data_IF_138751835110
#
_entry.id   IF_138751835110
#
_cell.length_a   1.000
_cell.length_b   1.000
_cell.length_c   1.000
_cell.angle_alpha   90.00
_cell.angle_beta   90.00
_cell.angle_gamma   90.00
#
_symmetry.space_group_name_H-M   'P 1'
#
loop_
_entity.id
_entity.type
_entity.pdbx_description
1 polymer ?
#
# COMPACT_ATOMS: atom_id res chain seq x y z
N UNK A 1 -58.37 23.26 -6.01
CA UNK A 1 -57.40 22.46 -5.11
C UNK A 1 -57.33 21.25 -5.82
N UNK A 2 -56.36 20.94 -7.02
CA UNK A 2 -56.10 19.87 -7.69
C UNK A 2 -55.51 19.10 -7.01
N UNK A 3 -56.50 17.67 -7.56
CA UNK A 3 -55.87 16.35 -6.76
C UNK A 3 -54.87 15.92 -6.59
N UNK A 4 -54.08 15.45 -5.44
CA UNK A 4 -52.75 14.99 -5.48
C UNK A 4 -53.00 13.46 -5.75
N UNK A 5 -52.13 13.30 -6.87
CA UNK A 5 -52.10 11.96 -7.27
C UNK A 5 -51.74 11.05 -6.60
N UNK A 6 -52.78 9.74 -6.16
CA UNK A 6 -52.26 8.88 -5.28
C UNK A 6 -51.91 7.77 -6.47
N UNK A 7 -50.45 8.14 -6.16
CA UNK A 7 -49.23 6.81 -6.45
C UNK A 7 -49.42 5.55 -5.91
N UNK A 8 -49.46 4.81 -6.70
CA UNK A 8 -49.38 2.53 -5.88
C UNK A 8 -47.97 2.48 -5.48
N UNK A 9 -48.17 2.35 -4.71
CA UNK A 9 -46.55 2.20 -3.92
C UNK A 9 -45.37 1.03 -4.72
N UNK A 10 -45.53 0.69 -5.57
CA UNK A 10 -44.53 0.52 -6.77
C UNK A 10 -44.56 1.19 -7.65
N UNK A 11 -44.87 2.45 -8.28
CA UNK A 11 -45.13 3.62 -9.05
C UNK A 11 -43.64 4.70 -8.23
N UNK A 12 -44.39 4.59 -6.85
CA UNK A 12 -43.73 5.56 -6.02
C UNK A 12 -42.35 5.00 -5.67
N UNK A 13 -41.59 3.79 -5.46
CA UNK A 13 -40.48 3.06 -5.65
C UNK A 13 -39.82 3.72 -6.98
N UNK A 14 -40.84 3.39 -8.12
CA UNK A 14 -39.96 3.82 -9.51
C UNK A 14 -39.20 4.87 -9.58
N UNK A 15 -39.95 5.99 -8.80
CA UNK A 15 -39.89 7.38 -9.11
C UNK A 15 -38.22 7.66 -8.03
N UNK A 16 -38.96 7.44 -6.71
CA UNK A 16 -37.65 6.98 -5.92
C UNK A 16 -36.19 6.32 -6.46
N UNK A 17 -36.18 5.23 -6.96
CA UNK A 17 -34.96 4.54 -7.74
C UNK A 17 -34.76 5.18 -8.86
N UNK A 18 -35.42 6.02 -9.61
CA UNK A 18 -34.90 7.02 -10.85
C UNK A 18 -34.22 8.02 -10.21
N UNK A 19 -34.68 8.98 -9.10
CA UNK A 19 -34.40 9.82 -8.57
C UNK A 19 -33.15 9.55 -8.09
N UNK A 20 -32.99 8.14 -7.42
CA UNK A 20 -31.51 7.86 -6.98
C UNK A 20 -30.64 7.92 -7.90
N UNK A 21 -31.17 7.42 -8.74
CA UNK A 21 -30.14 7.09 -10.40
C UNK A 21 -29.62 8.56 -10.80
N UNK A 22 -29.87 9.65 -10.21
CA UNK A 22 -29.69 10.68 -11.17
C UNK A 22 -28.41 11.58 -10.68
N UNK A 23 -27.46 12.05 -11.11
CA UNK A 23 -26.54 12.97 -10.54
C UNK A 23 -27.06 13.67 -9.50
N UNK A 24 -26.41 13.99 -8.58
CA UNK A 24 -26.93 14.70 -7.51
C UNK A 24 -26.33 15.74 -7.70
N UNK A 25 -27.40 16.68 -7.75
CA UNK A 25 -26.79 18.57 -7.80
C UNK A 25 -25.73 18.81 -7.22
N UNK A 26 -24.82 19.95 -7.67
CA UNK A 26 -23.95 20.73 -7.17
C UNK A 26 -24.81 21.30 -5.81
N UNK A 27 -24.52 21.48 -4.35
CA UNK A 27 -24.82 22.46 -3.70
C UNK A 27 -24.18 23.11 -3.04
N UNK A 28 -23.93 24.43 -2.20
CA UNK A 28 -23.25 24.93 -0.94
C UNK A 28 -22.88 23.91 -0.16
N UNK A 29 -23.66 23.22 0.61
CA UNK A 29 -23.78 22.32 1.76
C UNK A 29 -22.73 21.08 1.20
N UNK A 30 -23.14 20.58 -0.52
CA UNK A 30 -21.76 19.58 -0.73
C UNK A 30 -20.54 20.36 -0.93
N UNK A 31 -20.33 20.75 -1.27
CA UNK A 31 -18.99 21.87 -1.39
C UNK A 31 -18.36 21.87 -0.10
N UNK A 32 -19.43 22.34 1.10
CA UNK A 32 -19.15 21.98 2.44
C UNK A 32 -18.27 21.23 3.06
N UNK A 33 -19.09 19.56 2.89
CA UNK A 33 -19.45 18.60 3.56
C UNK A 33 -17.48 17.93 2.73
N UNK A 34 -17.63 18.37 1.63
CA UNK A 34 -16.25 17.65 0.57
C UNK A 34 -15.03 18.56 1.34
N UNK A 35 -15.21 20.04 1.84
CA UNK A 35 -13.97 20.75 1.82
C UNK A 35 -14.05 20.30 2.89
N UNK A 36 -15.04 20.43 4.25
CA UNK A 36 -14.81 19.15 5.54
C UNK A 36 -13.81 18.43 5.86
N UNK A 37 -14.23 17.18 4.98
CA UNK A 37 -13.52 15.90 5.01
C UNK A 37 -12.40 16.58 4.44
N UNK A 38 -11.71 16.69 3.21
CA UNK A 38 -10.34 17.16 3.00
C UNK A 38 -9.92 18.00 3.85
N UNK A 39 -10.20 18.79 4.55
CA UNK A 39 -9.76 19.32 5.75
C UNK A 39 -9.43 18.87 6.72
N UNK A 40 -10.26 17.71 6.91
CA UNK A 40 -10.06 16.65 8.12
C UNK A 40 -8.89 15.70 7.98
N UNK A 41 -8.81 15.20 6.88
CA UNK A 41 -8.10 14.33 6.26
C UNK A 41 -6.50 15.07 6.43
N UNK A 42 -6.07 16.39 6.00
CA UNK A 42 -4.83 16.87 5.33
C UNK A 42 -4.51 17.43 7.13
N UNK A 43 -5.27 18.14 7.86
CA UNK A 43 -4.77 18.59 9.02
C UNK A 43 -4.91 17.19 10.44
N UNK A 44 -5.80 16.27 10.67
CA UNK A 44 -5.47 15.60 11.49
C UNK A 44 -5.26 14.16 11.00
N UNK A 45 -5.44 13.67 9.61
CA UNK A 45 -5.29 12.10 9.12
C UNK A 45 -3.63 12.12 8.79
N UNK A 46 -3.41 13.02 8.31
CA UNK A 46 -2.39 13.06 7.30
C UNK A 46 -1.13 13.18 8.56
N UNK A 47 -1.00 13.73 9.26
CA UNK A 47 -0.15 14.33 10.54
C UNK A 47 0.30 12.83 11.33
N UNK A 48 -1.27 12.48 11.81
CA UNK A 48 -1.30 11.36 12.22
C UNK A 48 -0.87 10.30 12.02
N UNK A 49 -1.29 9.82 10.45
CA UNK A 49 -0.62 8.52 9.55
C UNK A 49 1.15 8.90 9.46
N UNK A 50 1.70 9.92 9.52
CA UNK A 50 2.80 9.49 9.04
C UNK A 50 3.85 10.08 10.24
N UNK A 51 3.36 11.07 11.39
CA UNK A 51 4.48 11.56 12.15
C UNK A 51 4.21 10.99 13.39
N UNK A 52 2.89 10.07 14.07
CA UNK A 52 2.73 9.33 15.10
C UNK A 52 2.74 7.67 14.73
N UNK A 53 1.94 6.97 13.86
CA UNK A 53 1.91 5.81 13.39
C UNK A 53 3.46 5.36 12.51
N UNK A 54 3.87 6.28 12.08
CA UNK A 54 5.24 5.93 11.58
C UNK A 54 6.16 7.48 11.71
N UNK A 55 7.93 6.85 11.09
CA UNK A 55 9.05 7.81 11.96
C UNK A 55 8.85 8.71 10.58
N UNK A 56 7.91 9.23 10.08
CA UNK A 56 7.96 10.61 8.91
C UNK A 56 8.03 11.77 9.12
N UNK A 57 8.15 12.94 8.35
CA UNK A 57 7.65 14.04 8.83
C UNK A 57 7.19 14.79 6.95
N UNK A 58 5.54 15.19 7.51
CA UNK A 58 5.11 16.04 6.80
C UNK A 58 5.56 17.27 6.82
N UNK A 59 5.85 17.43 4.95
CA UNK A 59 6.27 18.93 4.10
C UNK A 59 5.24 19.52 3.86
N UNK A 60 4.14 18.92 3.13
CA UNK A 60 2.70 19.59 2.95
C UNK A 60 1.32 18.38 2.79
N UNK A 61 0.96 18.97 3.34
CA UNK A 61 -0.79 18.29 3.44
C UNK A 61 -1.57 19.60 3.41
N UNK A 62 -2.58 19.28 2.38
CA UNK A 62 -3.64 20.20 1.79
C UNK A 62 -4.42 19.75 0.69
N UNK A 63 -6.02 19.98 1.86
CA UNK A 63 -6.94 19.00 0.77
C UNK A 63 -6.35 17.37 0.47
N UNK A 64 -6.31 17.01 -0.98
CA UNK A 64 -5.63 15.80 -0.92
C UNK A 64 -4.53 16.01 -1.43
N UNK A 65 -3.59 16.70 -1.51
CA UNK A 65 -2.52 16.46 -1.84
C UNK A 65 -1.41 16.62 -0.51
N UNK A 66 -0.59 15.56 -0.48
CA UNK A 66 0.54 15.85 0.59
C UNK A 66 1.74 15.27 -0.15
N UNK A 67 2.85 15.53 0.78
CA UNK A 67 4.15 15.64 0.53
C UNK A 67 4.52 15.47 1.65
N UNK A 68 5.46 14.47 2.06
CA UNK A 68 6.15 14.06 3.05
C UNK A 68 7.63 13.23 3.01
N UNK A 69 8.06 13.02 3.76
CA UNK A 69 9.59 12.53 3.74
C UNK A 69 9.47 11.27 4.78
N UNK A 70 10.16 9.97 4.47
CA UNK A 70 9.52 8.94 5.14
C UNK A 70 10.98 8.29 5.42
N UNK A 71 11.29 6.91 6.21
CA UNK A 71 12.65 6.69 6.11
C UNK A 71 12.30 5.10 5.54
N UNK A 72 12.65 4.52 4.85
CA UNK A 72 12.72 3.71 3.94
C UNK A 72 11.76 2.53 4.50
N UNK A 73 11.95 1.90 5.48
CA UNK A 73 11.29 1.27 6.75
C UNK A 73 9.30 1.68 6.67
N UNK A 74 9.18 2.97 6.86
CA UNK A 74 7.79 3.13 6.77
C UNK A 74 7.25 3.40 5.79
N UNK A 75 7.59 3.98 4.69
CA UNK A 75 7.37 4.13 3.35
C UNK A 75 6.87 3.39 2.57
N UNK A 76 5.94 2.44 2.48
CA UNK A 76 5.32 1.66 1.82
C UNK A 76 3.85 1.59 3.00
N UNK A 77 4.14 1.51 4.23
CA UNK A 77 3.16 1.05 5.44
C UNK A 77 2.43 2.29 5.18
N UNK A 78 3.02 3.71 4.92
CA UNK A 78 2.11 4.99 4.98
C UNK A 78 1.65 5.16 4.22
N UNK A 79 2.18 4.88 3.09
CA UNK A 79 1.55 4.57 1.68
C UNK A 79 0.63 4.11 1.77
N UNK A 80 0.26 3.17 1.84
CA UNK A 80 -0.78 2.23 2.16
C UNK A 80 -1.97 2.72 3.12
N UNK A 81 -1.54 3.33 3.87
CA UNK A 81 -2.33 3.93 5.13
C UNK A 81 -3.32 5.11 5.00
N UNK A 82 -2.31 5.78 4.11
CA UNK A 82 -2.92 7.12 3.94
C UNK A 82 -3.47 6.60 2.65
N UNK A 83 -3.85 6.19 2.04
CA UNK A 83 -4.72 5.75 0.62
C UNK A 83 -5.96 5.14 1.21
N UNK A 84 -5.74 4.36 2.04
CA UNK A 84 -7.02 3.75 2.97
C UNK A 84 -7.54 5.33 3.77
N UNK A 85 -6.99 5.67 4.76
CA UNK A 85 -7.86 6.62 5.41
C UNK A 85 -8.47 7.48 4.23
N UNK A 86 -7.39 7.84 3.46
CA UNK A 86 -8.61 8.94 2.66
C UNK A 86 -9.50 8.80 2.41
N UNK A 87 -10.06 7.15 2.05
CA UNK A 87 -11.50 6.35 1.71
C UNK A 87 -12.69 6.35 3.06
N UNK A 88 -11.43 6.33 4.31
CA UNK A 88 -11.87 5.92 5.51
C UNK A 88 -12.28 4.64 5.48
N UNK A 89 -11.44 3.85 4.66
CA UNK A 89 -11.65 2.30 5.08
C UNK A 89 -10.02 1.55 5.79
N UNK A 90 -10.54 0.39 6.42
CA UNK A 90 -9.28 0.09 7.16
C UNK A 90 -9.45 -1.75 6.65
N UNK A 91 -7.62 -1.92 6.92
CA UNK A 91 -7.57 -3.09 7.00
C UNK A 91 -8.08 -4.46 7.89
N UNK A 92 -8.82 -3.75 8.99
CA UNK A 92 -9.59 -4.00 9.91
C UNK A 92 -10.95 -3.77 9.74
N UNK A 93 -11.64 -4.01 9.12
CA UNK A 93 -12.90 -3.99 9.12
C UNK A 93 -13.83 -5.47 10.21
N UNK A 94 -12.59 -5.33 11.38
CA UNK A 94 -13.27 -5.67 12.78
C UNK A 94 -14.25 -5.50 12.66
N UNK A 95 -15.54 -6.41 12.91
CA UNK A 95 -16.69 -5.42 13.41
C UNK A 95 -16.61 -4.85 14.82
N UNK A 96 -16.02 -3.32 14.36
CA UNK A 96 -15.74 -2.57 15.91
C UNK A 96 -16.72 -1.88 16.09
N UNK A 97 -17.59 -1.85 16.76
CA UNK A 97 -18.58 -1.04 17.45
C UNK A 97 -18.03 0.86 17.72
N UNK A 98 -18.28 1.49 17.29
CA UNK A 98 -18.27 2.91 17.43
C UNK A 98 -17.95 3.20 18.82
N UNK A 99 -18.92 2.24 19.34
CA UNK A 99 -19.19 3.21 21.37
C UNK A 99 -17.69 2.32 22.01
N UNK A 100 -17.18 1.09 21.63
CA UNK A 100 -16.03 0.72 22.03
C UNK A 100 -14.43 1.77 21.66
N UNK A 101 -14.89 2.11 20.77
CA UNK A 101 -13.90 3.81 20.20
C UNK A 101 -13.55 4.53 20.78
N UNK A 102 -14.84 4.87 21.75
CA UNK A 102 -14.74 6.30 22.59
C UNK A 102 -13.75 6.59 23.58
N UNK A 103 -13.17 5.34 23.77
CA UNK A 103 -12.08 5.15 24.74
C UNK A 103 -10.47 5.30 23.90
N UNK A 104 -10.48 5.09 22.66
CA UNK A 104 -9.21 4.79 22.09
C UNK A 104 -8.72 6.07 21.25
N UNK A 105 -7.91 6.29 21.44
CA UNK A 105 -6.55 7.28 21.21
C UNK A 105 -6.20 7.15 19.51
N UNK A 106 -6.23 5.74 18.94
CA UNK A 106 -6.07 5.23 17.74
C UNK A 106 -6.59 5.53 16.68
N UNK A 107 -6.45 5.89 15.37
CA UNK A 107 -6.75 6.32 14.34
C UNK A 107 -7.45 5.30 13.69
N UNK A 108 -8.63 5.00 13.90
CA UNK A 108 -10.19 3.87 13.01
C UNK A 108 -10.85 4.44 12.27
N UNK A 109 -10.42 3.90 11.23
CA UNK A 109 -11.06 4.36 9.45
C UNK A 109 -12.25 2.84 9.03
N UNK A 110 -13.42 3.41 9.21
CA UNK A 110 -14.58 2.74 8.67
C UNK A 110 -15.48 3.47 8.16
N UNK A 111 -16.39 2.69 7.09
CA UNK A 111 -17.47 3.05 6.50
C UNK A 111 -17.65 4.71 5.78
N UNK A 112 -16.27 4.94 5.52
CA UNK A 112 -16.09 6.29 4.90
C UNK A 112 -16.12 7.20 6.03
N UNK A 113 -15.76 6.85 7.50
CA UNK A 113 -15.33 7.99 8.30
C UNK A 113 -13.71 7.49 8.56
N UNK A 114 -13.28 8.39 9.69
CA UNK A 114 -11.93 8.23 10.68
C UNK A 114 -12.91 8.63 12.09
N UNK A 115 -12.15 7.83 12.68
CA UNK A 115 -12.57 8.27 14.60
C UNK A 115 -10.66 8.38 15.09
N UNK A 116 -10.63 9.48 15.56
CA UNK A 116 -9.19 9.79 16.20
C UNK A 116 -9.30 10.55 17.30
N UNK A 117 -8.77 10.09 18.70
CA UNK A 117 -8.88 11.05 20.25
C UNK A 117 -10.21 11.40 19.99
N UNK A 118 -10.98 11.15 20.14
CA UNK A 118 -12.83 11.63 20.84
C UNK A 118 -13.36 12.46 19.57
N UNK A 119 -12.66 12.18 18.49
CA UNK A 119 -13.11 12.96 17.29
C UNK A 119 -13.35 12.09 15.91
N UNK A 120 -14.68 12.31 15.55
CA UNK A 120 -15.10 11.65 14.51
C UNK A 120 -15.23 12.64 12.80
N UNK A 121 -14.65 12.21 12.09
CA UNK A 121 -14.59 12.71 11.05
C UNK A 121 -14.75 12.21 9.69
N UNK A 122 -15.68 13.10 8.78
CA UNK A 122 -16.12 12.20 7.67
C UNK A 122 -15.03 12.46 6.52
N UNK A 123 -14.77 11.30 6.05
CA UNK A 123 -13.33 11.31 4.78
C UNK A 123 -14.24 11.19 3.32
N UNK A 124 -13.30 11.16 2.60
CA UNK A 124 -14.34 11.09 0.84
C UNK A 124 -14.92 10.25 0.54
N UNK A 125 -15.06 9.05 1.44
CA UNK A 125 -16.04 7.88 1.31
C UNK A 125 -15.31 6.34 0.50
N UNK A 126 -15.77 5.33 0.71
CA UNK A 126 -15.14 4.30 0.04
C UNK A 126 -14.84 4.34 -1.18
N UNK A 127 -15.99 5.08 -2.58
CA UNK A 127 -15.72 5.29 -3.88
C UNK A 127 -14.72 6.67 -4.22
N UNK A 128 -14.02 6.98 -3.31
CA UNK A 128 -12.73 8.10 -3.43
C UNK A 128 -11.60 7.46 -3.39
N UNK A 129 -10.72 7.86 -4.39
CA UNK A 129 -9.35 7.16 -5.27
C UNK A 129 -8.51 7.95 -4.68
N UNK A 130 -7.05 7.44 -4.29
CA UNK A 130 -5.86 8.69 -4.27
C UNK A 130 -4.87 7.47 -5.55
N UNK A 131 -4.24 8.36 -5.44
CA UNK A 131 -2.87 7.74 -6.68
C UNK A 131 -1.98 8.23 -5.68
N UNK A 132 -0.33 7.59 -5.88
CA UNK A 132 0.69 7.88 -5.04
C UNK A 132 1.97 7.72 -5.77
N UNK A 133 2.69 9.28 -5.58
CA UNK A 133 4.44 8.57 -5.97
C UNK A 133 4.99 8.69 -5.20
N UNK A 134 6.05 7.55 -5.10
CA UNK A 134 7.55 7.43 -3.93
C UNK A 134 8.18 7.32 -4.62
N UNK A 135 9.46 7.97 -4.14
CA UNK A 135 11.13 7.97 -4.53
C UNK A 135 11.96 7.48 -3.47
N UNK A 136 12.87 6.55 -3.61
CA UNK A 136 13.59 6.54 -2.51
C UNK A 136 14.91 6.54 -3.37
N UNK A 137 16.25 8.17 -2.79
CA UNK A 137 17.14 7.80 -3.83
C UNK A 137 17.96 8.48 -1.61
N UNK A 138 19.49 8.33 -2.56
CA UNK A 138 20.54 8.80 -1.78
C UNK A 138 20.35 10.05 -1.06
N UNK A 139 20.66 10.42 0.40
CA UNK A 139 20.34 10.94 1.46
C UNK A 139 21.38 12.56 0.22
N UNK A 140 22.58 12.14 -0.19
CA UNK A 140 23.16 13.34 -1.04
C UNK A 140 22.72 13.30 -2.60
N UNK A 141 21.86 12.95 -3.04
CA UNK A 141 20.87 12.97 -4.67
C UNK A 141 20.75 14.61 -3.85
N UNK A 142 20.56 15.61 -5.30
CA UNK A 142 20.05 17.13 -5.14
C UNK A 142 18.68 16.72 -5.06
N UNK A 143 17.89 17.06 -3.94
CA UNK A 143 16.46 17.40 -3.37
C UNK A 143 15.46 17.84 -4.86
N UNK A 144 16.25 18.41 -5.76
CA UNK A 144 15.19 19.38 -6.93
C UNK A 144 15.10 17.96 -8.27
N UNK A 145 16.15 17.42 -8.16
CA UNK A 145 15.94 15.78 -9.08
C UNK A 145 15.39 15.20 -7.93
N UNK A 146 15.30 14.91 -6.73
CA UNK A 146 14.45 14.03 -6.15
C UNK A 146 13.21 14.39 -6.35
N UNK A 147 12.62 15.58 -6.54
CA UNK A 147 11.36 16.05 -6.45
C UNK A 147 10.68 16.27 -8.23
N UNK A 148 11.60 16.54 -8.70
CA UNK A 148 11.19 16.12 -10.19
C UNK A 148 10.80 14.31 -10.75
N UNK A 149 11.76 13.42 -9.92
CA UNK A 149 11.40 11.85 -10.26
C UNK A 149 10.20 11.68 -9.69
N UNK A 150 9.63 12.52 -8.45
CA UNK A 150 8.54 12.13 -7.46
C UNK A 150 7.28 12.37 -8.08
N UNK A 151 7.04 13.44 -8.88
CA UNK A 151 5.99 14.06 -9.71
C UNK A 151 6.00 13.04 -11.07
N UNK A 152 6.72 12.34 -11.63
CA UNK A 152 6.90 11.80 -12.30
C UNK A 152 6.41 10.32 -11.94
N UNK A 153 7.08 9.72 -10.69
CA UNK A 153 5.99 8.71 -10.14
C UNK A 153 4.46 8.82 -9.91
N UNK A 154 4.41 10.10 -9.43
CA UNK A 154 3.10 10.20 -9.05
C UNK A 154 2.13 10.11 -10.64
N UNK A 155 2.76 11.08 -11.82
CA UNK A 155 1.83 10.91 -12.88
C UNK A 155 1.99 9.53 -13.52
N UNK A 156 2.87 8.61 -13.24
CA UNK A 156 3.31 7.47 -14.07
C UNK A 156 1.86 6.64 -12.65
N UNK A 157 1.37 6.50 -11.62
CA UNK A 157 0.65 6.34 -10.70
C UNK A 157 -0.89 6.63 -11.57
N UNK A 158 -0.70 7.88 -12.19
CA UNK A 158 -2.23 8.40 -12.55
C UNK A 158 -2.30 7.94 -14.05
N UNK A 159 -1.17 7.47 -14.70
CA UNK A 159 -1.42 7.52 -16.37
C UNK A 159 -1.24 5.89 -16.49
N UNK A 160 0.06 5.31 -16.23
CA UNK A 160 0.42 4.14 -16.81
C UNK A 160 -0.39 2.91 -15.63
N UNK A 161 -0.54 3.47 -14.19
CA UNK A 161 -1.86 3.03 -13.24
C UNK A 161 -2.78 3.11 -13.03
N UNK A 162 -3.19 3.59 -14.46
CA UNK A 162 -4.80 3.73 -14.66
C UNK A 162 -5.38 4.20 -13.75
N UNK A 163 -5.04 5.32 -12.39
CA UNK A 163 -5.42 6.25 -11.30
C UNK A 163 -5.64 4.87 -10.75
N UNK A 164 -5.67 5.36 -8.77
CA UNK A 164 -6.10 4.32 -7.65
C UNK A 164 -5.16 3.49 -7.83
N UNK A 165 -3.54 4.17 -7.71
CA UNK A 165 -2.45 3.52 -8.32
C UNK A 165 -1.61 3.97 -7.44
N UNK A 166 -0.23 3.01 -7.43
CA UNK A 166 0.65 3.34 -6.93
C UNK A 166 2.34 3.71 -7.58
N UNK A 167 3.18 4.72 -8.08
CA UNK A 167 4.62 4.33 -8.71
C UNK A 167 5.59 4.28 -7.30
N UNK A 168 6.55 3.48 -7.47
CA UNK A 168 7.85 3.82 -6.78
C UNK A 168 8.78 3.81 -7.54
N UNK A 169 9.89 4.61 -7.20
CA UNK A 169 11.10 4.53 -7.88
C UNK A 169 12.20 4.57 -6.73
N UNK A 170 13.09 3.69 -7.22
CA UNK A 170 14.44 3.26 -6.68
C UNK A 170 15.51 4.05 -7.37
N UNK A 171 15.99 5.39 -6.70
CA UNK A 171 17.52 5.70 -7.60
C UNK A 171 18.58 4.87 -7.04
N UNK A 172 19.45 4.13 -7.83
CA UNK A 172 20.64 3.42 -7.18
C UNK A 172 21.55 4.20 -7.24
N UNK A 173 22.89 3.93 -6.37
CA UNK A 173 23.65 4.99 -6.40
C UNK A 173 24.55 4.86 -7.93
N UNK A 174 24.11 4.33 -8.81
CA UNK A 174 25.38 3.49 -9.72
C UNK A 174 24.34 4.69 -11.31
N UNK A 175 23.94 5.10 -10.63
CA UNK A 175 22.64 6.22 -11.62
C UNK A 175 21.42 5.42 -12.58
N UNK A 176 21.58 4.37 -12.15
CA UNK A 176 19.87 3.74 -12.24
C UNK A 176 19.00 4.17 -11.70
N UNK A 177 17.78 3.79 -12.42
CA UNK A 177 16.33 3.94 -11.48
C UNK A 177 15.62 2.66 -12.64
N UNK A 178 15.27 1.88 -11.00
CA UNK A 178 14.36 1.13 -11.15
C UNK A 178 12.84 1.46 -10.54
N UNK A 179 11.75 1.42 -11.65
CA UNK A 179 10.41 2.24 -11.06
C UNK A 179 9.66 0.35 -11.27
N UNK A 180 8.24 0.42 -10.64
CA UNK A 180 7.55 0.08 -10.13
C UNK A 180 6.26 0.25 -9.51
N UNK A 181 5.65 0.27 -10.96
CA UNK A 181 3.66 0.80 -11.12
C UNK A 181 3.00 -0.35 -10.98
N UNK A 182 1.47 -0.24 -10.19
CA UNK A 182 0.96 -0.91 -9.97
C UNK A 182 -0.01 -0.60 -8.47
N UNK A 183 -1.50 -1.55 -8.84
CA UNK A 183 -2.57 -0.94 -8.50
C UNK A 183 -2.24 -1.17 -6.15
N UNK A 184 -3.09 -0.56 -5.89
CA UNK A 184 -2.44 -1.08 -4.16
C UNK A 184 -2.34 -2.24 -3.87
N UNK A 185 -3.09 -3.19 -4.26
CA UNK A 185 -3.04 -4.72 -4.17
C UNK A 185 -2.39 -5.10 -3.90
N UNK A 186 -0.67 -4.85 -5.14
CA UNK A 186 0.27 -5.31 -5.83
C UNK A 186 1.38 -4.24 -4.40
N UNK A 187 0.98 -3.24 -3.54
CA UNK A 187 1.59 -2.70 -2.86
C UNK A 187 1.39 -3.82 -1.60
N UNK A 188 0.30 -4.28 -1.23
CA UNK A 188 0.08 -5.34 -0.49
C UNK A 188 0.85 -6.42 -0.43
N UNK A 189 1.38 -6.97 -1.92
CA UNK A 189 1.79 -7.74 -1.89
C UNK A 189 3.56 -7.69 -1.48
N UNK A 190 4.35 -6.39 -1.88
CA UNK A 190 5.11 -5.99 -2.13
C UNK A 190 5.64 -5.79 -0.38
N UNK A 191 4.76 -5.37 0.63
CA UNK A 191 4.54 -5.71 1.69
C UNK A 191 5.22 -6.89 2.39
N UNK A 192 3.72 -7.61 1.99
CA UNK A 192 4.12 -9.37 2.37
C UNK A 192 5.66 -9.98 2.02
N UNK A 193 6.26 -9.71 0.81
CA UNK A 193 7.71 -10.29 -0.11
C UNK A 193 8.70 -9.49 0.89
N UNK A 194 8.40 -8.36 0.99
CA UNK A 194 9.12 -7.43 1.93
C UNK A 194 9.45 -8.27 3.03
N UNK A 195 8.25 -8.31 4.23
CA UNK A 195 8.40 -8.74 5.41
C UNK A 195 9.04 -10.19 5.65
N UNK A 196 8.18 -11.08 4.44
CA UNK A 196 9.16 -12.67 3.93
C UNK A 196 10.36 -12.26 3.74
N UNK A 197 11.54 -11.61 3.30
CA UNK A 197 12.29 -11.51 3.02
C UNK A 197 13.23 -10.86 4.21
N UNK A 198 12.86 -10.05 4.63
CA UNK A 198 13.07 -9.27 5.86
C UNK A 198 13.33 -10.34 7.27
N UNK A 199 12.29 -11.76 7.17
CA UNK A 199 13.16 -12.82 8.14
C UNK A 199 14.48 -13.22 8.17
N UNK A 200 14.59 -13.15 8.95
CA UNK A 200 16.12 -13.87 9.61
C UNK A 200 16.11 -15.04 9.36
N UNK A 201 15.05 -16.63 8.77
CA UNK A 201 15.33 -17.74 8.42
C UNK A 201 15.44 -17.78 6.79
N UNK A 202 15.15 -16.47 6.08
CA UNK A 202 15.32 -16.62 4.99
C UNK A 202 16.88 -16.00 4.50
N UNK A 203 16.98 -16.86 3.33
CA UNK A 203 18.20 -16.67 2.99
C UNK A 203 18.58 -14.80 2.08
N UNK A 204 20.01 -13.80 2.67
CA UNK A 204 20.11 -13.25 2.30
C UNK A 204 19.94 -12.61 0.20
N UNK A 205 20.50 -13.79 0.08
CA UNK A 205 20.54 -14.16 -1.53
C UNK A 205 19.36 -14.95 -2.04
N UNK A 206 18.51 -14.50 -1.65
CA UNK A 206 16.84 -15.38 -1.93
C UNK A 206 16.62 -15.09 -3.53
N UNK A 207 16.52 -13.43 -3.11
CA UNK A 207 16.36 -12.97 -4.65
C UNK A 207 17.47 -12.66 -5.54
N UNK A 208 18.61 -13.21 -5.24
CA UNK A 208 19.75 -13.18 -6.34
C UNK A 208 19.74 -14.48 -7.30
N UNK A 209 19.31 -15.78 -6.05
CA UNK A 209 19.44 -16.88 -6.59
C UNK A 209 17.66 -17.14 -7.18
N UNK A 210 16.83 -16.35 -7.22
CA UNK A 210 15.11 -16.58 -7.97
C UNK A 210 15.39 -15.59 -9.16
N UNK A 211 16.21 -14.57 -9.12
CA UNK A 211 16.24 -13.78 -10.55
C UNK A 211 17.12 -14.29 -11.26
N UNK A 212 18.46 -15.38 -11.00
CA UNK A 212 19.10 -16.04 -11.55
C UNK A 212 18.04 -17.28 -12.09
N UNK A 213 17.21 -17.88 -11.56
CA UNK A 213 16.62 -18.68 -11.51
C UNK A 213 15.24 -18.59 -13.02
N UNK A 214 15.01 -17.12 -12.56
CA UNK A 214 14.11 -16.39 -13.60
C UNK A 214 14.04 -16.17 -14.94
N UNK A 215 15.71 -16.60 -15.25
CA UNK A 215 15.98 -16.51 -16.56
C UNK A 215 15.37 -17.73 -17.76
N UNK A 216 15.11 -19.28 -16.88
CA UNK A 216 14.99 -20.18 -16.75
C UNK A 216 13.24 -20.49 -16.57
N UNK A 217 12.55 -19.81 -16.55
CA UNK A 217 11.41 -19.61 -16.54
C UNK A 217 10.85 -19.76 -17.69
N UNK A 218 9.70 -21.25 -18.40
CA UNK A 218 9.52 -21.04 -19.75
C UNK A 218 8.16 -20.25 -19.84
N UNK A 219 8.02 -19.34 -21.38
CA UNK A 219 7.35 -18.49 -21.50
C UNK A 219 5.93 -18.85 -21.42
N UNK A 220 5.50 -20.04 -21.86
CA UNK A 220 4.21 -20.44 -21.67
C UNK A 220 3.86 -20.97 -20.37
N UNK A 221 4.74 -20.65 -19.20
CA UNK A 221 4.24 -20.94 -17.71
C UNK A 221 2.82 -20.49 -17.15
N UNK A 222 2.18 -21.29 -17.03
CA UNK A 222 0.86 -20.69 -16.52
C UNK A 222 0.75 -20.18 -15.21
N UNK A 223 -0.49 -19.55 -14.48
CA UNK A 223 0.03 -19.45 -13.38
C UNK A 223 0.34 -20.01 -12.24
N UNK A 224 -0.55 -21.43 -12.57
CA UNK A 224 -0.45 -23.01 -12.08
C UNK A 224 1.05 -22.98 -11.54
N UNK A 225 1.72 -23.43 -12.86
CA UNK A 225 3.09 -23.84 -12.90
C UNK A 225 4.15 -22.73 -12.92
N UNK A 226 4.02 -21.42 -13.01
CA UNK A 226 4.63 -20.48 -12.05
C UNK A 226 4.36 -20.21 -10.01
N UNK A 227 3.40 -20.71 -10.21
CA UNK A 227 3.52 -20.58 -8.67
C UNK A 227 4.21 -21.55 -7.86
N UNK A 228 3.74 -23.14 -8.31
CA UNK A 228 4.31 -24.20 -7.73
C UNK A 228 6.19 -24.11 -8.29
N UNK A 229 6.53 -23.19 -9.25
CA UNK A 229 8.34 -23.20 -9.10
C UNK A 229 8.42 -21.55 -8.72
N UNK A 230 8.01 -20.56 -8.08
CA UNK A 230 8.46 -20.19 -7.41
C UNK A 230 8.33 -20.30 -5.74
N UNK A 231 7.57 -21.06 -5.55
CA UNK A 231 6.94 -21.75 -3.80
C UNK A 231 8.33 -22.19 -3.86
N UNK A 232 8.59 -23.65 -4.71
CA UNK A 232 9.65 -24.46 -4.66
C UNK A 232 11.17 -23.51 -4.64
N UNK A 233 11.39 -22.39 -5.29
CA UNK A 233 12.78 -21.70 -5.72
C UNK A 233 12.62 -20.82 -3.74
N UNK A 234 11.68 -20.19 -3.52
CA UNK A 234 11.10 -19.28 -2.10
C UNK A 234 11.33 -20.66 -0.85
N UNK A 235 10.85 -21.82 -1.14
CA UNK A 235 11.30 -22.49 0.73
C UNK A 235 12.81 -23.24 0.25
N UNK A 236 13.38 -23.02 -0.99
CA UNK A 236 14.99 -23.73 -0.99
C UNK A 236 15.42 -22.25 -0.54
N UNK A 237 15.07 -21.03 -0.15
CA UNK A 237 15.81 -20.26 0.44
C UNK A 237 15.43 -20.16 1.82
N UNK A 238 14.70 -20.73 2.23
CA UNK A 238 14.26 -20.53 3.66
C UNK A 238 14.73 -21.78 4.13
N UNK A 239 15.25 -21.34 6.13
CA UNK A 239 15.96 -22.27 6.23
C UNK A 239 15.34 -23.56 6.78
N UNK A 240 13.83 -23.82 6.62
CA UNK A 240 13.17 -24.87 6.38
C UNK A 240 11.57 -25.04 6.22
N UNK A 241 11.39 -26.06 5.31
CA UNK A 241 10.08 -26.16 5.14
C UNK A 241 8.87 -25.88 5.94
N UNK A 242 8.71 -25.81 7.26
CA UNK A 242 8.05 -25.63 8.42
C UNK A 242 8.03 -24.32 8.92
N UNK A 243 9.38 -23.57 8.28
CA UNK A 243 9.43 -21.86 8.58
C UNK A 243 8.77 -21.55 7.04
N UNK A 244 9.19 -21.67 6.32
CA UNK A 244 8.35 -21.25 4.73
C UNK A 244 6.86 -21.33 5.32
N UNK A 245 6.31 -22.55 5.66
CA UNK A 245 4.84 -22.29 5.64
C UNK A 245 4.61 -21.47 6.96
N UNK A 246 5.37 -20.97 8.08
CA UNK A 246 4.66 -20.56 8.97
C UNK A 246 4.75 -19.00 8.44
N UNK A 247 5.72 -18.56 7.79
CA UNK A 247 5.68 -17.76 7.07
C UNK A 247 4.49 -17.10 6.02
N UNK A 248 3.82 -18.27 5.56
CA UNK A 248 3.05 -18.39 4.57
C UNK A 248 3.64 -18.27 3.10
N UNK A 249 4.45 -18.35 2.81
CA UNK A 249 5.19 -18.28 1.70
C UNK A 249 5.04 -19.24 0.57
N UNK A 250 3.91 -19.83 0.94
CA UNK A 250 2.91 -20.85 -0.40
C UNK A 250 2.32 -20.04 -0.94
N UNK A 251 1.56 -19.00 -0.22
CA UNK A 251 0.44 -18.11 -0.41
C UNK A 251 0.92 -16.78 -1.32
N UNK A 252 2.14 -16.69 -0.61
CA UNK A 252 2.93 -14.88 -1.16
C UNK A 252 3.44 -15.98 -2.71
N UNK A 253 3.79 -16.89 -3.16
CA UNK A 253 4.51 -17.57 -4.18
C UNK A 253 3.08 -17.96 -5.14
N UNK A 254 1.97 -18.18 -4.97
CA UNK A 254 0.52 -17.88 -5.67
C UNK A 254 0.53 -16.74 -5.81
N UNK A 255 0.30 -15.58 -5.13
CA UNK A 255 -0.30 -14.29 -4.92
C UNK A 255 0.84 -13.35 -6.00
N UNK A 256 1.81 -13.73 -6.40
CA UNK A 256 3.32 -13.64 -7.21
C UNK A 256 2.88 -14.20 -8.44
N UNK A 257 2.54 -15.52 -8.67
CA UNK A 257 2.50 -16.05 -9.78
C UNK A 257 0.87 -15.38 -10.30
N UNK A 258 -0.19 -15.22 -9.89
CA UNK A 258 -1.33 -14.66 -10.36
C UNK A 258 -0.94 -13.38 -10.93
N UNK A 259 -0.26 -12.50 -10.18
CA UNK A 259 0.15 -11.21 -10.55
C UNK A 259 0.71 -10.67 -11.37
N UNK A 260 2.06 -11.68 -11.32
CA UNK A 260 3.16 -11.76 -12.44
C UNK A 260 2.53 -12.44 -13.82
N UNK A 261 1.24 -13.03 -13.85
CA UNK A 261 0.97 -13.62 -14.97
C UNK A 261 -0.20 -12.32 -15.74
N UNK A 262 -0.76 -11.48 -15.37
CA UNK A 262 -1.55 -10.39 -15.27
C UNK A 262 -0.88 -8.90 -16.47
N UNK A 263 0.91 -9.35 -16.24
CA UNK A 263 1.54 -8.41 -16.50
C UNK A 263 1.87 -8.72 -17.90
N UNK A 264 2.08 -7.96 -18.73
CA UNK A 264 3.01 -8.07 -20.38
C UNK A 264 4.09 -8.69 -20.59
N UNK A 265 4.99 -8.39 -19.71
CA UNK A 265 6.20 -9.12 -19.67
C UNK A 265 6.47 -9.48 -17.84
N UNK A 266 5.97 -11.03 -17.77
CA UNK A 266 6.18 -11.75 -16.13
C UNK A 266 7.53 -11.46 -15.93
N UNK A 267 8.47 -11.65 -16.74
CA UNK A 267 9.95 -12.27 -16.09
C UNK A 267 10.53 -11.02 -15.47
N UNK A 268 10.26 -9.36 -16.46
CA UNK A 268 10.56 -8.57 -16.04
C UNK A 268 9.82 -7.77 -14.93
N UNK A 269 8.79 -8.18 -14.29
CA UNK A 269 7.92 -7.86 -14.00
C UNK A 269 8.41 -8.56 -12.31
N UNK A 270 8.70 -9.87 -12.05
CA UNK A 270 8.84 -10.14 -11.71
C UNK A 270 10.43 -9.44 -10.68
N UNK A 271 11.37 -9.59 -11.89
CA UNK A 271 12.46 -9.59 -11.75
C UNK A 271 12.89 -7.84 -11.08
N UNK A 272 12.22 -6.98 -11.37
CA UNK A 272 11.46 -5.76 -10.82
C UNK A 272 11.43 -5.71 -9.49
N UNK A 273 10.01 -6.20 -9.48
CA UNK A 273 9.54 -6.58 -8.16
C UNK A 273 10.79 -7.38 -6.89
N UNK A 274 10.78 -8.47 -7.00
CA UNK A 274 11.67 -9.15 -6.24
C UNK A 274 12.61 -7.93 -5.71
N UNK A 275 13.39 -7.42 -6.68
CA UNK A 275 14.74 -6.68 -6.41
C UNK A 275 14.45 -5.35 -5.79
N UNK A 276 13.11 -4.50 -5.75
CA UNK A 276 12.53 -4.08 -5.14
C UNK A 276 12.14 -4.50 -3.88
N UNK A 277 11.77 -5.26 -3.60
CA UNK A 277 11.38 -5.99 -2.39
C UNK A 277 12.60 -6.39 -1.52
N UNK A 278 13.72 -6.74 -2.17
CA UNK A 278 14.76 -6.95 -1.08
C UNK A 278 15.79 -5.73 -1.25
N UNK A 279 15.48 -4.28 -1.87
CA UNK A 279 15.84 -3.50 -1.57
C UNK A 279 15.72 -2.86 -0.84
N UNK A 280 14.46 -3.11 -0.33
CA UNK A 280 13.30 -2.38 1.14
C UNK A 280 13.86 -3.38 2.28
N UNK A 281 13.79 -4.60 2.02
CA UNK A 281 13.94 -5.59 3.00
C UNK A 281 15.17 -5.58 3.56
N UNK A 282 16.21 -5.10 3.31
CA UNK A 282 17.52 -4.82 3.53
C UNK A 282 17.76 -4.05 4.47
N UNK A 283 17.28 -3.20 4.24
CA UNK A 283 17.04 -1.70 5.79
C UNK A 283 16.17 -2.23 6.51
N UNK A 284 15.51 -3.17 6.75
CA UNK A 284 14.74 -3.36 8.01
C UNK A 284 15.15 -4.91 8.40
N UNK A 285 16.21 -5.29 8.06
CA UNK A 285 16.72 -6.73 8.59
C UNK A 285 17.39 -6.33 9.83
N UNK A 286 16.66 -6.45 10.76
CA UNK A 286 17.56 -6.58 12.19
C UNK A 286 18.63 -7.10 12.19
N UNK A 287 20.17 -6.35 13.03
CA UNK A 287 21.27 -7.20 13.10
C UNK A 287 21.16 -8.45 13.71
N UNK A 288 21.40 -9.48 13.12
CA UNK A 288 21.91 -10.64 13.81
C UNK A 288 22.72 -10.36 15.28
N UNK A 289 22.10 -9.82 16.41
CA UNK A 289 22.97 -10.11 17.47
C UNK A 289 23.92 -11.45 17.74
N UNK A 290 24.57 -11.65 17.20
CA UNK A 290 25.88 -12.73 17.41
C UNK A 290 25.62 -12.70 18.84
N UNK A 291 25.51 -13.95 19.20
CA UNK A 291 25.22 -14.31 20.68
C UNK A 291 26.92 -14.07 21.04
N UNK A 292 26.88 -13.51 22.32
CA UNK A 292 28.50 -13.32 22.84
C UNK A 292 28.67 -14.61 23.25
N UNK A 293 29.62 -15.02 22.98
CA UNK A 293 30.82 -16.18 23.27
C UNK A 293 30.67 -15.41 24.63
N UNK A 294 31.00 -16.83 25.77
CA UNK A 294 31.23 -15.97 27.26
C UNK A 294 32.96 -15.75 27.31
N UNK A 295 33.14 -14.99 27.58
CA UNK A 295 34.31 -14.44 28.46
C UNK A 295 35.28 -15.44 28.88
N UNK A 296 36.36 -15.87 28.52
CA UNK A 296 37.56 -16.74 29.28
C UNK A 296 37.80 -16.06 30.48
N UNK A 297 36.85 -15.23 31.37
CA UNK A 297 37.73 -14.57 32.58
C UNK A 297 36.71 -15.53 33.22
N UNK A 298 36.73 -16.42 34.47
CA UNK A 298 36.18 -16.92 35.76
C UNK A 298 36.61 -18.64 35.72
N UNK A 299 38.20 -18.12 36.12
CA UNK A 299 38.42 -19.90 36.52
C UNK A 299 39.76 -19.01 37.68
#
# INVERSE_FOLDING_TARGET
MLPFPSYSTKQANSLVAEYGRQKRALSPNRHLAISAALNDFALHVVPQVVEVEHLGRVIYAGGDDVLAMLPVSDLLSAMQRLRRAYSGTSRHDRPMDWRSLRRSKELVCKDGFAYLSGRLMRMMGQNATASGGAVIAHHQAPLSAVLRELREAEKRAKNEGDRDAFSLTVIKRSGGATSLTGKWDILELLLKLRDFLAAPEVSRQAVYHSIEWLTDLPENAEKAMTGALLRYQLQRQTASADRFKALGGAQLADQLAIKACEQRDRTKWLQIFLSTAEFIARETRAPVCKASEPSPVDR
#
